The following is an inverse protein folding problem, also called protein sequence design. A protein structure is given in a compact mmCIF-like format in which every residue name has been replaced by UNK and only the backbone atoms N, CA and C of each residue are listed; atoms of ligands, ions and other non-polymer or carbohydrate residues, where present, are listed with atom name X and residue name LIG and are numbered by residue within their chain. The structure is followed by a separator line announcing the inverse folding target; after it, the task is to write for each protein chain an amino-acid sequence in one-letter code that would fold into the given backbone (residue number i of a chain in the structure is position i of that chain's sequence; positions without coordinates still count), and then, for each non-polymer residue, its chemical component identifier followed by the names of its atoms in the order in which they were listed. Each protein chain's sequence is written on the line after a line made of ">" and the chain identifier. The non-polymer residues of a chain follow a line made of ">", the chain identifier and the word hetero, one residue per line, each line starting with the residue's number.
data_IF_375639942294
#
_entry.id   IF_375639942294
#
_cell.length_a   1.000
_cell.length_b   1.000
_cell.length_c   1.000
_cell.angle_alpha   90.00
_cell.angle_beta   90.00
_cell.angle_gamma   90.00
#
_symmetry.space_group_name_H-M   'P 1'
#
loop_
_entity.id
_entity.type
_entity.pdbx_description
1 polymer ?
#
# COMPACT_ATOMS: atom_id res chain seq x y z
N UNK A 1 -12.20 -8.68 22.74
CA UNK A 1 -10.93 -7.72 23.12
C UNK A 1 -11.32 -7.27 24.08
N UNK A 2 -10.03 -6.90 24.83
CA UNK A 2 -10.43 -6.79 26.55
C UNK A 2 -10.75 -5.27 26.49
N UNK A 3 -11.31 -4.53 27.64
CA UNK A 3 -11.43 -2.65 27.31
C UNK A 3 -10.17 -1.77 27.31
N UNK A 4 -8.91 -2.85 27.78
CA UNK A 4 -7.48 -1.97 27.57
C UNK A 4 -7.27 -2.03 26.17
N UNK A 5 -7.30 -3.42 25.74
CA UNK A 5 -7.09 -3.02 23.85
C UNK A 5 -7.54 -2.03 23.22
N UNK A 6 -9.16 -2.03 23.39
CA UNK A 6 -9.63 -1.09 22.53
C UNK A 6 -9.52 0.20 22.76
N UNK A 7 -9.03 0.56 23.80
CA UNK A 7 -8.88 1.89 24.64
C UNK A 7 -7.31 2.12 24.27
N UNK A 8 -6.13 1.72 24.13
CA UNK A 8 -5.17 1.59 23.76
C UNK A 8 -5.23 2.19 21.94
N UNK A 9 -5.57 0.77 21.28
CA UNK A 9 -5.86 1.28 20.01
C UNK A 9 -6.87 2.44 19.49
N UNK A 10 -7.92 2.79 20.27
CA UNK A 10 -8.86 4.38 19.79
C UNK A 10 -7.70 5.05 20.06
N UNK A 11 -6.92 5.15 21.02
CA UNK A 11 -6.09 6.33 21.62
C UNK A 11 -4.41 6.35 20.26
N UNK A 12 -4.23 5.24 19.82
CA UNK A 12 -2.94 5.14 19.15
C UNK A 12 -3.90 5.90 17.75
N UNK A 13 -4.55 5.37 17.18
CA UNK A 13 -5.64 5.86 16.21
C UNK A 13 -5.84 7.37 16.06
N UNK A 14 -6.29 7.90 17.33
CA UNK A 14 -6.64 9.71 17.30
C UNK A 14 -5.17 10.57 16.83
N UNK A 15 -3.85 9.52 17.87
CA UNK A 15 -2.74 10.01 17.69
C UNK A 15 -1.73 10.26 16.42
N UNK A 16 -2.02 8.89 16.03
CA UNK A 16 -2.06 9.23 14.41
C UNK A 16 -2.54 9.91 13.52
N UNK A 17 -3.98 9.92 13.37
CA UNK A 17 -5.17 11.06 12.84
C UNK A 17 -4.37 12.49 12.93
N UNK A 18 -4.54 12.58 14.34
CA UNK A 18 -3.97 14.08 14.55
C UNK A 18 -2.61 14.51 14.02
N UNK A 19 -1.54 13.60 14.12
CA UNK A 19 -0.53 13.57 13.60
C UNK A 19 -0.69 14.01 12.03
N UNK A 20 -0.97 13.11 11.27
CA UNK A 20 -1.25 13.55 9.80
C UNK A 20 -1.77 14.77 9.45
N UNK A 21 -3.08 15.21 10.33
CA UNK A 21 -3.88 16.34 10.12
C UNK A 21 -2.74 17.53 10.45
N UNK A 22 -2.03 17.51 11.01
CA UNK A 22 -1.06 18.20 11.36
C UNK A 22 0.25 18.54 9.83
N UNK A 23 0.51 17.53 10.01
CA UNK A 23 1.82 17.62 8.32
C UNK A 23 0.77 17.74 7.27
N UNK A 24 -0.28 17.60 7.17
CA UNK A 24 -1.06 17.63 5.77
C UNK A 24 -1.13 19.66 6.31
N UNK A 25 -1.82 19.99 7.04
CA UNK A 25 -2.14 21.02 7.60
C UNK A 25 -0.55 21.89 7.20
N UNK A 26 0.59 21.30 7.57
CA UNK A 26 1.70 22.45 7.20
C UNK A 26 2.19 22.30 5.59
N UNK A 27 1.80 20.67 5.18
CA UNK A 27 1.43 20.77 3.39
C UNK A 27 1.08 21.48 2.59
N UNK A 28 -0.27 21.99 2.60
CA UNK A 28 -0.84 23.10 2.13
C UNK A 28 -1.52 23.87 2.41
N UNK A 29 -1.09 24.46 3.88
CA UNK A 29 -0.86 25.67 3.89
C UNK A 29 0.13 26.33 4.76
N UNK A 30 1.05 26.04 4.82
CA UNK A 30 2.63 26.26 5.24
C UNK A 30 3.29 26.87 4.58
N UNK A 31 3.01 27.27 3.47
CA UNK A 31 3.87 28.21 2.23
C UNK A 31 4.33 27.23 1.35
N UNK A 32 4.79 27.69 0.12
CA UNK A 32 5.84 27.33 -1.12
C UNK A 32 7.35 27.78 -0.65
N UNK A 33 8.00 26.90 -1.48
CA UNK A 33 10.09 26.70 -1.40
C UNK A 33 10.08 28.91 -1.62
N UNK A 34 11.11 28.84 -1.19
CA UNK A 34 11.39 30.38 -1.38
C UNK A 34 12.43 30.07 -2.77
N UNK A 35 12.98 28.91 -3.24
CA UNK A 35 13.44 28.53 -4.31
C UNK A 35 12.80 27.42 -5.05
N UNK A 36 12.25 27.32 -6.18
CA UNK A 36 11.60 26.55 -6.76
C UNK A 36 12.45 25.48 -7.33
N UNK A 37 11.96 24.50 -7.04
CA UNK A 37 12.91 23.04 -8.06
C UNK A 37 13.23 23.09 -9.38
N UNK A 38 11.62 23.81 -10.17
CA UNK A 38 11.82 23.74 -11.45
C UNK A 38 11.21 25.26 -11.39
N UNK A 39 11.84 25.78 -12.44
CA UNK A 39 11.64 27.38 -12.57
C UNK A 39 9.89 27.31 -13.08
N UNK A 40 8.80 28.20 -12.64
CA UNK A 40 7.80 28.77 -12.53
C UNK A 40 6.76 27.43 -12.12
N UNK A 41 6.95 26.74 -11.47
CA UNK A 41 6.43 25.58 -10.54
C UNK A 41 6.26 25.79 -8.83
N UNK A 42 5.51 26.06 -8.51
CA UNK A 42 5.35 26.33 -6.91
C UNK A 42 5.59 24.98 -6.35
N UNK A 43 5.97 25.28 -5.25
CA UNK A 43 6.34 23.76 -4.50
C UNK A 43 6.38 23.72 -2.79
N UNK A 44 5.45 22.79 -2.67
CA UNK A 44 5.06 23.31 -1.20
C UNK A 44 5.94 23.08 -0.25
N UNK A 45 6.61 23.97 0.91
CA UNK A 45 8.17 24.11 1.70
C UNK A 45 7.84 22.66 2.52
N UNK A 46 7.06 21.81 2.80
CA UNK A 46 6.66 21.64 3.74
C UNK A 46 6.58 20.15 3.03
N UNK A 47 6.83 19.38 2.05
CA UNK A 47 6.81 18.10 1.20
C UNK A 47 7.47 17.19 1.55
N UNK A 48 8.88 17.50 2.34
CA UNK A 48 9.55 16.37 3.25
C UNK A 48 9.13 15.90 3.97
N UNK A 49 8.46 16.80 5.27
CA UNK A 49 7.31 16.80 6.25
C UNK A 49 6.72 15.34 6.45
N UNK A 50 5.82 15.53 5.15
CA UNK A 50 5.13 14.46 4.34
C UNK A 50 5.53 13.30 4.46
N UNK A 51 6.15 13.40 3.27
CA UNK A 51 6.74 12.25 2.69
C UNK A 51 7.65 11.15 3.75
N UNK A 52 8.40 11.90 4.67
CA UNK A 52 8.90 11.13 6.10
C UNK A 52 7.49 10.58 6.52
N UNK A 53 6.62 10.82 6.57
CA UNK A 53 5.25 10.88 7.43
C UNK A 53 5.09 10.06 6.71
N UNK A 54 4.66 9.77 5.47
CA UNK A 54 4.15 8.56 4.97
C UNK A 54 4.90 6.86 4.70
N UNK A 55 6.12 7.52 4.37
CA UNK A 55 7.42 6.34 4.85
C UNK A 55 7.24 5.67 6.08
N UNK A 56 7.39 6.69 7.58
CA UNK A 56 7.02 5.99 8.96
C UNK A 56 5.75 5.07 8.38
N UNK A 57 4.57 5.89 8.26
CA UNK A 57 3.32 5.22 8.21
C UNK A 57 3.65 3.63 7.94
N UNK A 58 4.31 4.03 6.22
CA UNK A 58 3.94 2.91 5.46
C UNK A 58 5.01 1.37 6.11
N UNK A 59 5.88 1.68 6.64
CA UNK A 59 7.09 0.85 7.18
C UNK A 59 6.62 0.71 8.65
N UNK A 60 5.79 1.03 9.57
CA UNK A 60 5.05 0.89 10.55
C UNK A 60 3.51 -0.39 9.85
N UNK A 61 3.02 0.11 8.95
CA UNK A 61 1.98 -1.15 8.12
C UNK A 61 2.77 -2.18 7.86
N UNK A 62 4.09 -2.26 7.08
CA UNK A 62 4.54 -3.00 6.49
C UNK A 62 4.61 -4.23 7.57
N UNK A 63 5.60 -3.69 8.93
CA UNK A 63 5.44 -4.57 10.00
C UNK A 63 4.29 -5.12 10.56
N UNK A 64 3.52 -3.87 10.87
CA UNK A 64 2.35 -4.35 11.33
C UNK A 64 1.49 -5.75 10.69
N UNK A 65 2.03 -5.80 9.59
CA UNK A 65 0.93 -6.62 8.18
C UNK A 65 1.91 -7.94 8.48
N UNK A 66 2.85 -7.89 8.17
CA UNK A 66 4.18 -9.24 8.58
C UNK A 66 4.00 -9.65 9.87
N UNK A 67 4.45 -9.45 10.75
CA UNK A 67 3.25 -9.71 12.35
C UNK A 67 2.47 -10.35 12.02
N UNK A 68 1.08 -9.81 12.07
CA UNK A 68 0.30 -10.14 11.80
C UNK A 68 -0.08 -11.48 11.41
N UNK A 69 0.00 -11.61 9.93
CA UNK A 69 0.54 -12.91 9.24
C UNK A 69 1.05 -13.89 9.36
N UNK A 70 2.27 -13.52 9.91
CA UNK A 70 2.94 -14.96 10.68
C UNK A 70 2.57 -15.61 12.07
N UNK A 71 1.62 -14.39 12.78
CA UNK A 71 0.89 -14.82 13.70
C UNK A 71 -0.41 -15.62 13.53
N UNK A 72 -1.03 -15.10 12.94
CA UNK A 72 -2.19 -15.86 11.70
C UNK A 72 -2.08 -17.31 11.20
N UNK A 73 -0.81 -17.27 10.62
CA UNK A 73 -0.46 -18.61 9.43
C UNK A 73 -0.04 -19.52 10.94
N UNK A 74 0.92 -19.22 11.70
CA UNK A 74 1.10 -19.73 12.92
C UNK A 74 -0.05 -21.05 13.94
N UNK A 75 -0.97 -19.92 14.47
CA UNK A 75 -1.99 -19.98 14.46
C UNK A 75 -3.54 -21.23 13.52
N UNK A 76 -3.56 -20.40 12.64
CA UNK A 76 -3.87 -21.83 11.69
C UNK A 76 -3.03 -22.84 11.32
N UNK A 77 -1.91 -23.16 11.04
CA UNK A 77 -1.02 -24.46 11.18
C UNK A 77 -1.72 -25.35 12.29
N UNK A 78 -1.62 -24.67 13.89
CA UNK A 78 -1.81 -25.29 14.85
C UNK A 78 -3.15 -26.00 14.79
N UNK A 79 -4.46 -25.31 14.57
CA UNK A 79 -5.50 -25.60 14.79
C UNK A 79 -6.45 -26.21 13.33
N UNK A 80 -5.68 -25.76 12.44
CA UNK A 80 -6.28 -26.44 11.08
C UNK A 80 -5.14 -26.77 9.86
N UNK A 81 -4.33 -27.53 10.41
CA UNK A 81 -3.06 -27.75 9.01
C UNK A 81 -3.27 -28.15 7.62
N UNK A 82 -4.26 -28.91 7.08
CA UNK A 82 -4.77 -29.13 6.16
C UNK A 82 -5.09 -27.41 5.56
N UNK A 83 -6.05 -26.64 6.33
CA UNK A 83 -6.81 -25.35 5.82
C UNK A 83 -5.59 -24.51 5.79
N UNK A 84 -4.63 -24.02 6.41
CA UNK A 84 -3.79 -23.45 6.82
C UNK A 84 -2.89 -23.97 5.07
N UNK A 85 -2.35 -25.02 4.71
CA UNK A 85 -1.49 -25.44 3.79
C UNK A 85 -2.63 -25.02 2.23
N UNK A 86 -3.86 -25.37 2.09
CA UNK A 86 -4.67 -25.13 1.69
C UNK A 86 -4.55 -23.56 1.15
N UNK A 87 -4.46 -22.70 2.29
CA UNK A 87 -4.65 -21.10 1.70
C UNK A 87 -3.31 -20.35 1.47
N UNK A 88 -2.39 -21.32 1.30
CA UNK A 88 -0.93 -21.18 0.35
C UNK A 88 -1.08 -20.82 -0.97
N UNK A 89 -2.31 -21.83 -1.41
CA UNK A 89 -2.96 -21.68 -2.52
C UNK A 89 -3.32 -20.29 -3.53
N UNK A 90 -3.94 -19.34 -2.50
CA UNK A 90 -4.25 -18.38 -3.04
C UNK A 90 -3.37 -17.57 -2.45
N UNK A 91 -1.64 -17.47 -1.97
CA UNK A 91 -0.72 -16.82 -1.78
C UNK A 91 0.01 -17.28 -3.33
N UNK A 92 0.66 -18.40 -3.29
CA UNK A 92 1.11 -18.69 -4.77
C UNK A 92 0.25 -17.75 -5.76
N UNK A 93 -0.59 -18.25 -5.78
CA UNK A 93 -1.69 -17.25 -7.11
C UNK A 93 -1.08 -15.75 -7.15
N UNK A 94 -1.46 -14.96 -5.72
CA UNK A 94 -0.70 -13.88 -5.80
C UNK A 94 0.51 -12.99 -5.99
N UNK A 95 1.37 -14.36 -5.94
CA UNK A 95 2.93 -14.24 -6.48
C UNK A 95 3.14 -14.84 -7.84
N UNK A 96 1.98 -15.61 -8.44
CA UNK A 96 2.27 -15.67 -9.75
C UNK A 96 1.43 -14.38 -10.73
N UNK A 97 0.76 -13.50 -9.80
CA UNK A 97 0.40 -12.56 -10.64
C UNK A 97 1.14 -11.46 -10.71
N UNK A 98 1.57 -11.00 -9.62
CA UNK A 98 3.31 -9.87 -9.13
C UNK A 98 4.36 -10.33 -10.46
N UNK A 99 4.37 -11.76 -10.18
CA UNK A 99 5.85 -11.89 -11.47
C UNK A 99 5.37 -11.34 -13.26
N UNK A 100 4.00 -12.44 -13.40
CA UNK A 100 3.48 -11.72 -14.55
C UNK A 100 3.22 -9.92 -14.51
N UNK A 101 2.85 -9.48 -13.87
CA UNK A 101 2.53 -7.99 -13.80
C UNK A 101 4.09 -7.14 -13.73
N UNK A 102 5.11 -7.78 -13.26
CA UNK A 102 6.10 -7.50 -12.84
C UNK A 102 7.12 -7.23 -14.37
N UNK A 103 6.91 -8.90 -15.00
CA UNK A 103 7.08 -8.76 -16.47
C UNK A 103 6.56 -7.69 -17.62
N UNK A 104 5.37 -7.54 -17.51
CA UNK A 104 4.70 -6.30 -18.13
C UNK A 104 5.46 -5.02 -17.54
N UNK A 105 5.48 -5.05 -16.56
CA UNK A 105 6.30 -3.36 -16.51
C UNK A 105 7.39 -3.01 -17.41
N UNK A 106 7.26 -1.98 -17.71
CA UNK A 106 8.14 -0.62 -18.01
C UNK A 106 9.13 -0.39 -17.09
N UNK A 107 10.64 -0.61 -18.14
CA UNK A 107 11.76 -0.11 -17.37
C UNK A 107 12.01 1.29 -17.60
N UNK A 108 11.23 1.66 -18.66
CA UNK A 108 11.83 3.31 -19.33
C UNK A 108 11.62 4.01 -18.58
N UNK A 109 12.49 4.96 -18.15
CA UNK A 109 12.70 6.24 -17.37
C UNK A 109 11.61 7.19 -17.68
N UNK A 110 10.78 8.21 -16.90
CA UNK A 110 9.90 8.72 -17.14
C UNK A 110 10.72 10.64 -17.31
N UNK A 111 10.23 10.91 -18.49
CA UNK A 111 10.49 12.53 -18.35
C UNK A 111 10.17 13.05 -17.82
N UNK A 112 10.72 13.81 -16.42
CA UNK A 112 10.37 14.82 -15.33
C UNK A 112 10.54 15.67 -15.27
N UNK A 113 10.28 16.76 -15.48
CA UNK A 113 11.52 18.11 -15.19
C UNK A 113 11.78 18.34 -13.99
N UNK A 114 13.19 18.70 -13.92
CA UNK A 114 13.35 18.64 -12.75
C UNK A 114 13.98 17.94 -11.49
N UNK A 115 13.67 16.50 -12.32
CA UNK A 115 14.19 15.79 -11.09
C UNK A 115 15.15 14.70 -12.41
N UNK A 116 16.37 14.49 -11.17
CA UNK A 116 17.55 13.46 -11.87
C UNK A 116 17.51 12.48 -10.76
N UNK A 117 16.90 12.22 -9.44
CA UNK A 117 16.97 11.57 -8.42
C UNK A 117 16.58 9.86 -8.81
N UNK A 118 17.57 9.38 -7.57
CA UNK A 118 17.63 7.97 -7.75
C UNK A 118 16.53 7.18 -8.41
N UNK A 119 15.42 7.45 -7.59
CA UNK A 119 13.96 6.48 -7.83
C UNK A 119 13.57 6.63 -9.09
N UNK A 120 14.02 7.12 -10.55
CA UNK A 120 13.72 7.02 -11.72
C UNK A 120 14.61 6.36 -12.56
N UNK A 121 14.54 4.76 -11.92
CA UNK A 121 15.33 3.95 -12.29
C UNK A 121 14.57 2.44 -12.78
N UNK A 122 15.22 1.59 -13.35
CA UNK A 122 14.06 0.18 -14.29
C UNK A 122 13.45 -0.10 -12.65
N UNK A 123 14.14 -0.40 -11.81
CA UNK A 123 13.78 -1.59 -10.70
C UNK A 123 12.45 -0.61 -9.85
N UNK A 124 12.60 -0.15 -9.93
CA UNK A 124 11.60 1.21 -8.71
C UNK A 124 10.10 1.70 -9.97
N UNK A 125 10.22 1.74 -11.24
CA UNK A 125 9.02 2.02 -12.17
C UNK A 125 8.93 0.51 -12.38
N UNK A 126 9.39 -0.38 -12.71
CA UNK A 126 8.59 -2.15 -12.99
C UNK A 126 7.98 -2.39 -11.23
N UNK A 127 8.50 -2.02 -10.34
CA UNK A 127 7.70 -2.69 -9.06
C UNK A 127 6.57 -1.43 -8.99
N UNK A 128 6.72 -0.54 -9.60
CA UNK A 128 5.31 0.48 -9.58
C UNK A 128 4.23 0.08 -10.26
N UNK A 129 4.83 -0.29 -11.90
CA UNK A 129 3.88 -0.90 -12.25
C UNK A 129 3.26 -2.29 -12.09
N UNK A 130 4.44 -2.86 -11.71
CA UNK A 130 3.68 -4.42 -10.58
C UNK A 130 2.46 -4.22 -10.08
N UNK A 131 2.68 -3.40 -9.04
CA UNK A 131 1.40 -3.23 -8.20
C UNK A 131 0.33 -2.28 -8.72
N UNK A 132 0.50 -1.74 -9.89
CA UNK A 132 -0.83 -1.50 -10.46
C UNK A 132 -1.62 -2.48 -11.55
N UNK A 133 -0.60 -2.89 -12.22
CA UNK A 133 -1.57 -4.15 -12.96
C UNK A 133 -1.83 -4.97 -12.03
N UNK A 134 -0.73 -5.27 -11.01
CA UNK A 134 -2.09 -6.08 -9.96
C UNK A 134 -3.46 -5.85 -9.27
N UNK A 135 -3.21 -4.59 -8.85
CA UNK A 135 -4.11 -3.61 -8.42
C UNK A 135 -5.92 -4.23 -9.38
N UNK A 136 -5.61 -3.43 -10.70
CA UNK A 136 -6.45 -3.46 -11.59
C UNK A 136 -7.10 -5.00 -11.81
N UNK A 137 -5.95 -5.72 -11.99
CA UNK A 137 -6.22 -6.93 -12.43
C UNK A 137 -6.84 -7.68 -11.05
N UNK A 138 -6.62 -7.50 -9.80
CA UNK A 138 -7.09 -8.18 -8.57
C UNK A 138 -8.80 -7.48 -8.36
N UNK A 139 -8.51 -5.89 -8.87
CA UNK A 139 -10.09 -5.68 -8.76
C UNK A 139 -11.12 -6.17 -9.98
N UNK A 140 -10.87 -5.99 -10.97
CA UNK A 140 -11.48 -6.78 -11.80
C UNK A 140 -11.62 -8.33 -11.59
N UNK A 141 -11.24 -8.95 -11.37
CA UNK A 141 -11.52 -10.46 -10.69
C UNK A 141 -12.61 -10.47 -9.44
N UNK A 142 -12.08 -9.44 -8.69
CA UNK A 142 -12.83 -9.60 -7.36
C UNK A 142 -14.57 -8.88 -8.04
N UNK A 143 -14.64 -8.15 -8.77
CA UNK A 143 -15.86 -7.43 -9.42
C UNK A 143 -16.36 -8.82 -10.22
N UNK A 144 -15.71 -9.52 -10.83
CA UNK A 144 -16.62 -10.34 -11.23
C UNK A 144 -16.68 -11.63 -10.55
N UNK A 145 -15.88 -12.27 -9.90
CA UNK A 145 -16.51 -12.86 -8.40
C UNK A 145 -18.03 -12.48 -7.79
N UNK A 146 -17.58 -11.26 -7.42
CA UNK A 146 -19.02 -10.71 -6.68
C UNK A 146 -20.23 -10.91 -7.63
N UNK A 147 -20.31 -10.53 -8.82
CA UNK A 147 -21.54 -10.32 -10.16
C UNK A 147 -21.80 -12.31 -9.65
N UNK A 148 -20.69 -12.49 -9.97
CA UNK A 148 -20.92 -14.54 -10.36
C UNK A 148 -21.38 -15.17 -9.01
N UNK A 149 -20.85 -14.92 -8.23
CA UNK A 149 -21.38 -15.29 -6.87
C UNK A 149 -22.92 -15.03 -6.49
N UNK A 150 -22.99 -13.36 -6.84
CA UNK A 150 -24.80 -13.18 -6.45
C UNK A 150 -25.59 -13.49 -7.38
N UNK A 151 -25.39 -13.87 -8.65
CA UNK A 151 -25.86 -14.72 -9.52
C UNK A 151 -26.27 -16.09 -9.04
N UNK A 152 -25.07 -16.72 -9.00
CA UNK A 152 -25.21 -18.23 -8.71
C UNK A 152 -26.33 -18.59 -7.25
N UNK A 153 -26.18 -17.37 -6.35
CA UNK A 153 -26.99 -17.96 -5.25
C UNK A 153 -28.47 -17.37 -5.25
N UNK A 154 -28.86 -16.68 -6.65
CA UNK A 154 -30.26 -16.31 -7.11
C UNK A 154 -30.39 -17.99 -7.98
N UNK A 155 -30.32 -18.67 -8.75
CA UNK A 155 -29.92 -19.60 -8.88
C UNK A 155 -30.22 -20.89 -8.72
N UNK A 156 -29.72 -20.47 -6.99
CA UNK A 156 -29.94 -22.14 -6.22
C UNK A 156 -30.61 -21.95 -5.57
#
# INVERSE_FOLDING_TARGET
>A
MSKLTYKVSYYVLYAMFALIVIVLGLFYFGGQMETPIVYDMDNPANTDALLYLMYGLFGIAVVATVVAAIFQFGSALKDNPKGAIRSLLGLILLVLVLVVAWSMGSGETLTIQGYEGTDNVPFWLKLTDMFLYSIYFLMLVTVLAIIGSSIKKKLS
#
